data_IF_781825918185
#
_entry.id   IF_781825918185
#
_cell.length_a   1.000
_cell.length_b   1.000
_cell.length_c   1.000
_cell.angle_alpha   90.00
_cell.angle_beta   90.00
_cell.angle_gamma   90.00
#
_symmetry.space_group_name_H-M   'P 1'
#
loop_
_entity.id
_entity.type
_entity.pdbx_description
1 polymer ?
#
# COMPACT_ATOMS: atom_id res chain seq x y z
N UNK A 1 -30.41 -23.68 29.38
CA UNK A 1 -29.12 -23.17 29.69
C UNK A 1 -28.41 -22.36 28.85
N UNK A 2 -28.70 -20.93 28.46
CA UNK A 2 -28.12 -20.49 27.63
C UNK A 2 -26.83 -19.86 28.23
N UNK A 3 -25.61 -21.08 27.66
CA UNK A 3 -24.12 -19.96 27.71
C UNK A 3 -23.88 -18.99 27.30
N UNK A 4 -24.06 -17.66 27.91
CA UNK A 4 -23.55 -16.38 27.50
C UNK A 4 -22.03 -16.46 27.36
N UNK A 5 -21.27 -16.60 26.08
CA UNK A 5 -20.16 -16.47 25.55
C UNK A 5 -19.79 -15.22 26.14
N UNK A 6 -18.14 -15.43 27.21
CA UNK A 6 -17.48 -14.32 27.40
C UNK A 6 -17.15 -13.15 26.58
N UNK A 7 -17.88 -11.95 26.71
CA UNK A 7 -17.18 -10.99 26.04
C UNK A 7 -16.11 -10.69 26.04
N UNK A 8 -14.96 -10.59 25.33
CA UNK A 8 -13.73 -10.55 25.47
C UNK A 8 -13.76 -8.96 25.88
N UNK A 9 -12.71 -8.50 26.82
CA UNK A 9 -12.58 -7.29 26.89
C UNK A 9 -11.93 -6.88 25.85
N UNK A 10 -12.23 -5.39 25.74
CA UNK A 10 -11.72 -4.60 24.60
C UNK A 10 -10.28 -4.00 24.93
N UNK A 11 -9.15 -4.53 24.09
CA UNK A 11 -7.61 -4.76 24.30
C UNK A 11 -7.04 -2.95 24.22
N UNK A 12 -6.51 -2.60 25.32
CA UNK A 12 -5.78 -1.45 25.72
C UNK A 12 -5.61 -0.75 24.59
N UNK A 13 -5.54 0.97 24.15
CA UNK A 13 -5.12 1.67 23.45
C UNK A 13 -3.42 1.56 23.11
N UNK A 14 -2.96 1.15 23.63
CA UNK A 14 -1.32 0.78 23.97
C UNK A 14 -1.23 -0.49 23.44
N UNK A 15 -1.99 -1.38 23.54
CA UNK A 15 -1.81 -2.90 22.88
C UNK A 15 -2.45 -2.85 21.55
N UNK A 16 -3.86 -2.36 21.38
CA UNK A 16 -3.97 -2.00 19.59
C UNK A 16 -2.96 -1.40 18.64
N UNK A 17 -2.17 -0.31 19.48
CA UNK A 17 -0.70 0.36 18.64
C UNK A 17 0.14 -0.35 18.71
N UNK A 18 0.87 -1.68 19.52
CA UNK A 18 1.62 -2.70 19.41
C UNK A 18 1.36 -3.51 18.60
N UNK A 19 -0.23 -3.75 18.68
CA UNK A 19 -0.41 -4.66 17.26
C UNK A 19 -0.46 -4.33 15.74
N UNK A 20 -0.65 -3.11 15.72
CA UNK A 20 -0.76 -1.89 14.57
C UNK A 20 0.79 -1.99 13.79
N UNK A 21 1.64 -1.58 14.59
CA UNK A 21 3.22 -1.52 14.42
C UNK A 21 3.73 -2.85 14.28
N UNK A 22 3.61 -3.76 14.73
CA UNK A 22 4.18 -5.28 14.71
C UNK A 22 3.75 -6.05 13.12
N UNK A 23 2.46 -5.24 12.48
CA UNK A 23 2.00 -5.94 10.97
C UNK A 23 3.44 -4.55 10.43
N UNK A 24 3.80 -5.46 9.67
CA UNK A 24 4.23 -4.60 8.20
C UNK A 24 3.90 -3.62 7.54
N UNK A 25 2.43 -4.03 7.37
CA UNK A 25 1.34 -2.45 6.85
C UNK A 25 1.42 -1.51 7.89
N UNK A 26 1.11 -1.30 9.12
CA UNK A 26 0.94 -0.38 9.82
C UNK A 26 2.37 -0.14 10.07
N UNK A 27 3.08 -0.40 10.41
CA UNK A 27 4.46 -0.18 10.44
C UNK A 27 4.81 1.25 9.01
N UNK A 28 4.84 0.83 8.19
CA UNK A 28 5.09 1.35 6.89
C UNK A 28 4.60 2.26 6.82
N UNK A 29 3.01 2.39 7.32
CA UNK A 29 2.24 3.90 7.19
C UNK A 29 2.30 4.27 8.37
N UNK A 30 3.01 4.01 9.70
CA UNK A 30 3.38 4.70 10.76
C UNK A 30 5.03 5.15 10.18
N UNK A 31 5.79 5.06 9.38
CA UNK A 31 7.01 5.84 8.76
C UNK A 31 6.81 6.71 7.77
N UNK A 32 5.46 5.98 7.21
CA UNK A 32 5.21 6.73 6.04
C UNK A 32 4.47 8.46 6.67
N UNK A 33 4.06 8.58 7.49
CA UNK A 33 3.31 9.41 8.39
C UNK A 33 4.30 9.96 9.06
N UNK A 34 5.80 9.46 9.72
CA UNK A 34 6.74 10.39 10.11
C UNK A 34 7.48 10.65 8.85
N UNK A 35 7.77 10.09 7.88
CA UNK A 35 8.30 10.64 7.02
C UNK A 35 7.93 12.12 6.30
N UNK A 36 6.43 11.94 6.41
CA UNK A 36 5.74 13.26 5.51
C UNK A 36 5.84 14.32 6.33
N UNK A 37 5.77 13.96 7.88
CA UNK A 37 5.66 15.13 8.91
C UNK A 37 7.55 15.74 8.80
N UNK A 38 8.37 15.32 8.39
CA UNK A 38 9.94 15.30 8.33
C UNK A 38 9.89 16.33 7.08
N UNK A 39 8.61 15.69 6.36
CA UNK A 39 9.40 16.19 4.69
C UNK A 39 8.62 17.87 4.55
N UNK A 40 7.74 18.00 5.12
CA UNK A 40 6.76 19.38 5.46
C UNK A 40 7.39 20.14 6.50
N UNK A 41 8.79 19.32 7.18
CA UNK A 41 9.35 20.17 8.44
C UNK A 41 11.12 20.80 6.91
N UNK A 42 11.78 20.56 5.75
CA UNK A 42 11.88 21.05 5.43
C UNK A 42 11.37 21.99 4.44
N UNK A 43 9.95 22.03 3.73
CA UNK A 43 9.75 23.43 3.32
C UNK A 43 8.83 24.45 3.91
N UNK A 44 9.48 24.02 5.36
CA UNK A 44 9.26 25.28 6.36
C UNK A 44 10.57 26.28 6.39
N UNK A 45 10.50 27.87 5.98
CA UNK A 45 11.59 28.45 6.18
C UNK A 45 12.19 28.88 7.88
N UNK A 46 12.64 27.12 8.29
CA UNK A 46 13.03 27.68 9.33
C UNK A 46 14.76 27.33 9.37
N UNK A 47 15.74 27.53 10.27
CA UNK A 47 16.85 27.68 10.28
C UNK A 47 17.30 26.32 9.59
N UNK A 48 18.43 26.84 8.82
CA UNK A 48 19.42 25.98 7.68
C UNK A 48 19.79 24.50 8.28
N UNK A 49 20.30 24.74 9.46
CA UNK A 49 20.51 23.39 10.32
C UNK A 49 19.20 22.73 10.53
N UNK A 50 18.23 23.15 10.91
CA UNK A 50 17.09 22.28 11.06
C UNK A 50 16.79 21.47 9.83
N UNK A 51 16.71 22.25 8.96
CA UNK A 51 16.80 21.96 6.89
C UNK A 51 17.62 20.92 6.76
N UNK A 52 18.57 20.92 7.16
CA UNK A 52 19.49 19.66 6.80
C UNK A 52 19.34 18.39 7.42
N UNK A 53 18.88 18.43 9.02
CA UNK A 53 18.52 17.34 9.49
C UNK A 53 17.26 16.68 9.22
N UNK A 54 16.56 17.43 9.30
CA UNK A 54 15.19 17.29 8.52
C UNK A 54 15.43 16.61 6.86
N UNK A 55 15.47 17.24 6.05
CA UNK A 55 16.49 16.07 5.16
C UNK A 55 16.88 14.82 4.88
N UNK A 56 18.52 14.58 5.71
CA UNK A 56 18.92 13.58 6.69
C UNK A 56 17.79 12.77 6.93
N UNK A 57 16.61 13.07 7.64
CA UNK A 57 16.13 11.88 8.75
C UNK A 57 14.99 11.11 7.53
N UNK A 58 14.14 12.16 6.28
CA UNK A 58 13.14 12.28 5.73
C UNK A 58 14.43 10.71 4.87
N UNK A 59 15.23 11.28 4.48
CA UNK A 59 16.01 10.57 3.59
C UNK A 59 16.47 9.09 4.13
N UNK A 60 16.88 8.94 5.54
CA UNK A 60 17.11 7.94 6.40
C UNK A 60 15.04 7.25 6.45
N UNK A 61 14.58 7.60 6.74
CA UNK A 61 13.09 6.84 7.04
C UNK A 61 12.70 6.79 5.48
N UNK A 62 12.80 7.22 4.69
CA UNK A 62 12.50 6.95 3.22
C UNK A 62 13.07 5.62 2.62
N UNK A 63 14.43 5.42 3.06
CA UNK A 63 14.90 4.27 3.18
C UNK A 63 14.42 3.26 3.40
N UNK A 64 13.99 3.25 5.40
CA UNK A 64 13.64 2.46 6.03
C UNK A 64 12.40 2.08 5.64
N UNK A 65 11.35 2.77 5.26
CA UNK A 65 10.49 2.19 4.20
C UNK A 65 10.12 1.20 2.80
N UNK A 66 11.42 1.61 2.13
CA UNK A 66 12.30 0.61 1.16
C UNK A 66 12.43 -0.61 1.54
N UNK A 67 12.94 -0.96 2.84
CA UNK A 67 13.44 -1.87 3.55
C UNK A 67 11.92 -2.85 4.19
N UNK A 68 11.00 -1.87 4.10
CA UNK A 68 9.78 -2.92 4.60
C UNK A 68 8.93 -3.92 2.78
N UNK A 69 9.33 -3.20 2.10
CA UNK A 69 8.64 -3.50 0.72
C UNK A 69 8.97 -3.86 -0.40
N UNK A 70 10.57 -4.34 0.05
CA UNK A 70 11.91 -4.80 -0.68
C UNK A 70 11.02 -6.60 -1.24
N UNK A 71 10.29 -6.95 -0.56
CA UNK A 71 9.87 -8.78 -1.46
C UNK A 71 8.48 -8.73 -1.85
N UNK A 72 7.93 -7.15 -1.29
CA UNK A 72 6.24 -7.03 -1.80
C UNK A 72 6.24 -7.38 -3.36
N UNK A 73 6.87 -7.02 -4.13
CA UNK A 73 6.78 -7.90 -5.39
C UNK A 73 6.05 -9.51 -5.26
N UNK A 74 6.76 -10.04 -4.60
CA UNK A 74 6.58 -11.41 -4.88
C UNK A 74 5.00 -11.96 -4.32
N UNK A 75 3.89 -11.37 -3.62
CA UNK A 75 2.96 -10.80 -3.52
C UNK A 75 1.96 -10.71 -4.92
N UNK A 76 3.06 -9.60 -5.15
CA UNK A 76 2.22 -9.00 -6.72
C UNK A 76 2.28 -9.82 -8.17
N UNK A 77 3.50 -11.03 -7.90
CA UNK A 77 3.74 -11.66 -9.11
C UNK A 77 3.17 -13.28 -8.50
N UNK A 78 2.34 -13.43 -7.42
CA UNK A 78 1.66 -14.74 -7.12
C UNK A 78 0.19 -13.61 -7.40
N UNK A 79 -0.23 -13.30 -7.34
CA UNK A 79 -1.54 -12.52 -7.52
C UNK A 79 -1.40 -12.41 -9.08
N UNK A 80 -0.72 -12.22 -9.99
CA UNK A 80 -0.45 -12.02 -11.48
C UNK A 80 -0.69 -13.40 -11.48
N UNK A 81 -0.18 -14.30 -11.09
CA UNK A 81 -0.07 -15.84 -11.48
C UNK A 81 -1.07 -16.42 -11.28
N UNK A 82 -2.04 -16.28 -9.88
CA UNK A 82 -3.52 -16.90 -9.97
C UNK A 82 -4.43 -16.12 -10.91
N UNK A 83 -3.96 -14.89 -11.02
CA UNK A 83 -5.05 -14.64 -12.05
C UNK A 83 -4.80 -15.28 -13.54
N UNK A 84 -3.64 -16.00 -14.41
CA UNK A 84 -3.54 -16.09 -15.40
C UNK A 84 -3.76 -17.46 -15.01
N UNK A 85 -3.70 -17.95 -14.53
CA UNK A 85 -4.12 -19.81 -14.12
C UNK A 85 -5.69 -20.13 -13.96
N UNK A 86 -6.29 -18.66 -14.21
CA UNK A 86 -7.94 -18.96 -14.69
C UNK A 86 -8.45 -18.95 -16.18
N UNK A 87 -8.87 -19.98 -16.13
CA UNK A 87 -9.36 -19.94 -17.42
C UNK A 87 -10.14 -18.54 -18.38
N UNK A 88 -10.83 -18.27 -17.66
CA UNK A 88 -11.22 -16.96 -18.25
C UNK A 88 -11.01 -15.19 -17.80
N UNK A 89 -9.06 -15.57 -17.37
CA UNK A 89 -8.47 -13.90 -17.08
C UNK A 89 -8.53 -13.19 -18.12
N UNK A 90 -8.54 -12.99 -19.34
CA UNK A 90 -8.40 -12.21 -20.68
C UNK A 90 -9.70 -11.85 -20.77
N UNK A 91 -10.80 -13.04 -20.56
CA UNK A 91 -12.11 -12.75 -21.04
C UNK A 91 -13.13 -11.16 -19.47
N UNK A 92 -12.64 -11.53 -18.32
CA UNK A 92 -12.97 -10.70 -17.51
C UNK A 92 -12.21 -9.24 -17.58
N UNK A 93 -12.64 -8.17 -17.80
CA UNK A 93 -12.42 -7.05 -17.50
C UNK A 93 -11.96 -6.81 -16.37
N UNK A 94 -12.46 -7.49 -14.68
CA UNK A 94 -12.04 -6.74 -13.37
C UNK A 94 -10.52 -7.57 -12.95
N UNK A 95 -10.75 -9.38 -13.54
CA UNK A 95 -9.26 -9.62 -14.11
C UNK A 95 -8.02 -9.34 -14.55
N UNK A 96 -8.93 -8.66 -15.76
CA UNK A 96 -7.02 -7.97 -16.42
C UNK A 96 -6.89 -6.26 -15.90
N UNK A 97 -8.16 -5.64 -15.09
CA UNK A 97 -7.20 -4.74 -14.38
C UNK A 97 -6.60 -4.96 -13.14
N UNK A 98 -7.07 -6.15 -12.63
CA UNK A 98 -6.23 -6.26 -11.22
C UNK A 98 -4.89 -6.99 -12.05
N UNK A 99 -4.55 -7.45 -13.05
CA UNK A 99 -3.70 -7.65 -13.84
C UNK A 99 -2.53 -7.30 -13.69
N UNK A 100 -3.33 -5.89 -14.68
CA UNK A 100 -2.48 -4.99 -15.06
C UNK A 100 -1.99 -3.83 -13.40
N UNK A 101 -2.50 -3.77 -12.91
CA UNK A 101 -2.27 -3.58 -11.61
C UNK A 101 -0.95 -3.75 -10.82
N UNK A 102 -1.28 -5.24 -10.87
CA UNK A 102 -0.22 -6.07 -9.95
C UNK A 102 0.96 -6.55 -11.16
N UNK A 103 0.67 -6.26 -12.05
CA UNK A 103 2.02 -6.29 -13.21
C UNK A 103 2.77 -4.64 -12.85
N UNK A 104 2.11 -4.01 -12.87
CA UNK A 104 2.72 -2.82 -12.70
C UNK A 104 3.81 -2.51 -10.88
N UNK A 105 2.40 -2.69 -10.32
CA UNK A 105 3.47 -2.49 -8.65
C UNK A 105 4.00 -3.54 -8.92
N UNK A 106 4.30 -5.10 -8.87
CA UNK A 106 5.43 -5.85 -9.43
C UNK A 106 6.82 -5.08 -9.85
N UNK A 107 6.24 -4.97 -10.98
CA UNK A 107 7.74 -4.18 -12.05
C UNK A 107 8.15 -2.72 -11.52
N UNK A 108 7.54 -2.44 -10.38
CA UNK A 108 7.99 -1.05 -9.40
C UNK A 108 8.86 -1.07 -8.37
N UNK A 109 7.91 -2.01 -7.45
CA UNK A 109 8.80 -2.98 -5.96
C UNK A 109 9.88 -3.92 -6.94
N UNK A 110 9.85 -4.11 -7.55
CA UNK A 110 11.44 -5.05 -8.45
C UNK A 110 12.47 -4.12 -9.13
N UNK A 111 11.76 -3.12 -9.64
CA UNK A 111 13.08 -2.37 -9.99
C UNK A 111 13.75 -1.55 -8.84
N UNK A 112 12.74 -0.62 -8.17
CA UNK A 112 13.04 -0.11 -7.14
C UNK A 112 14.18 -0.89 -6.11
N UNK A 113 13.78 -2.40 -5.98
CA UNK A 113 14.71 -3.23 -5.06
C UNK A 113 15.84 -3.12 -5.53
N UNK A 114 16.19 -3.39 -6.89
CA UNK A 114 17.72 -3.65 -7.40
C UNK A 114 18.52 -2.35 -7.32
N UNK A 115 17.42 -1.10 -7.34
CA UNK A 115 18.54 0.46 -6.74
C UNK A 115 19.24 0.63 -5.26
N UNK A 116 18.63 -0.36 -4.51
CA UNK A 116 18.50 -0.86 -3.10
C UNK A 116 20.19 -0.65 -2.66
N UNK A 117 20.95 -1.03 -3.39
CA UNK A 117 22.53 -1.06 -2.81
C UNK A 117 23.30 0.00 -3.11
N UNK A 118 22.63 0.72 -3.87
CA UNK A 118 23.27 2.14 -4.40
C UNK A 118 22.74 3.11 -3.46
N UNK A 119 21.09 3.18 -2.95
CA UNK A 119 20.95 4.08 -2.32
C UNK A 119 21.88 3.61 -0.42
N UNK A 120 21.87 2.68 -0.51
CA UNK A 120 23.09 2.35 0.57
C UNK A 120 24.69 2.74 1.14
N UNK A 121 24.97 3.06 -0.24
CA UNK A 121 26.17 3.19 -0.95
C UNK A 121 27.39 2.23 -0.83
N UNK A 122 26.88 0.69 -1.03
CA UNK A 122 27.32 0.01 -1.07
C UNK A 122 27.98 -0.57 -2.48
N UNK A 123 27.25 -0.65 -3.36
CA UNK A 123 27.79 -0.41 -4.85
C UNK A 123 26.93 0.74 -5.62
N UNK A 124 27.79 1.44 -6.45
CA UNK A 124 27.76 2.65 -7.20
C UNK A 124 27.07 1.53 -8.92
N UNK A 125 26.38 2.49 -9.31
CA UNK A 125 25.88 1.89 -10.54
C UNK A 125 25.49 2.80 -11.83
N UNK A 126 25.82 2.84 -12.41
CA UNK A 126 25.97 3.56 -13.57
C UNK A 126 24.01 3.40 -14.35
N UNK A 127 23.81 3.06 -14.22
CA UNK A 127 22.25 2.19 -14.54
C UNK A 127 21.09 2.88 -13.69
N UNK A 128 21.80 3.44 -12.40
CA UNK A 128 20.73 3.54 -10.93
C UNK A 128 19.67 4.73 -10.95
N UNK A 129 19.64 5.84 -12.01
CA UNK A 129 18.59 6.91 -12.48
C UNK A 129 17.82 6.37 -13.33
N UNK A 130 18.13 5.44 -14.44
CA UNK A 130 17.49 4.95 -15.39
C UNK A 130 16.60 4.13 -15.26
N UNK A 131 16.61 3.41 -13.88
CA UNK A 131 16.46 2.47 -13.33
C UNK A 131 15.63 2.98 -12.60
N UNK A 132 15.34 3.48 -11.94
CA UNK A 132 14.28 4.20 -10.61
C UNK A 132 13.64 4.99 -11.31
N UNK A 133 14.06 5.80 -12.46
CA UNK A 133 12.80 6.40 -13.12
C UNK A 133 11.87 5.74 -13.78
N UNK A 134 12.38 4.40 -14.59
CA UNK A 134 11.50 3.70 -15.60
C UNK A 134 10.48 2.97 -13.73
N UNK A 135 11.09 2.35 -12.68
CA UNK A 135 10.52 1.94 -11.46
C UNK A 135 9.50 2.97 -11.26
N UNK A 136 9.63 4.29 -11.21
CA UNK A 136 8.60 5.49 -10.60
C UNK A 136 7.19 5.73 -11.92
N UNK A 137 7.93 5.51 -12.93
CA UNK A 137 6.69 5.01 -14.10
C UNK A 137 5.81 3.71 -13.75
N UNK A 138 6.54 2.77 -13.41
CA UNK A 138 5.29 1.93 -13.41
C UNK A 138 4.35 2.26 -11.98
N UNK A 139 5.29 2.37 -10.90
CA UNK A 139 4.34 3.04 -10.19
C UNK A 139 3.40 4.01 -10.35
N UNK A 140 3.84 5.12 -10.96
CA UNK A 140 1.91 6.01 -11.59
C UNK A 140 1.77 5.04 -12.11
N UNK A 141 1.46 4.24 -13.30
CA UNK A 141 0.41 3.59 -14.33
C UNK A 141 -0.05 2.53 -13.46
N UNK A 142 0.41 1.93 -12.07
CA UNK A 142 -0.65 1.39 -10.98
C UNK A 142 -2.01 1.69 -10.68
N UNK A 143 -1.26 3.07 -9.88
CA UNK A 143 -2.24 4.28 -9.15
C UNK A 143 -2.92 4.32 -10.73
N UNK A 144 -2.89 5.04 -12.01
CA UNK A 144 -3.64 5.20 -12.71
C UNK A 144 -4.62 3.99 -13.30
N UNK A 145 -4.24 2.97 -13.07
CA UNK A 145 -5.18 1.66 -13.15
C UNK A 145 -6.34 1.68 -11.73
N UNK A 146 -5.54 1.59 -10.51
CA UNK A 146 -6.30 1.32 -9.28
C UNK A 146 -7.25 2.85 -10.00
N UNK A 147 -6.95 3.91 -9.88
CA UNK A 147 -7.96 4.83 -9.89
C UNK A 147 -9.29 3.93 -11.13
N UNK A 148 -8.68 4.15 -11.98
CA UNK A 148 -9.87 3.55 -13.43
C UNK A 148 -10.65 2.28 -12.99
N UNK A 149 -9.71 1.45 -11.86
CA UNK A 149 -10.97 0.75 -11.14
C UNK A 149 -12.03 1.11 -10.20
N UNK A 150 -11.56 2.07 -9.64
CA UNK A 150 -12.35 2.37 -8.64
C UNK A 150 -13.85 3.46 -9.36
N UNK A 151 -13.17 4.52 -10.56
CA UNK A 151 -14.10 4.98 -11.11
C UNK A 151 -15.11 3.75 -11.90
N UNK A 152 -14.36 2.70 -12.70
CA UNK A 152 -15.01 1.61 -13.22
C UNK A 152 -16.78 1.04 -12.32
N UNK A 153 -15.88 1.07 -11.27
CA UNK A 153 -16.78 0.40 -9.99
C UNK A 153 -17.68 1.44 -9.52
N UNK A 154 -17.55 2.49 -10.17
CA UNK A 154 -18.48 3.82 -9.65
C UNK A 154 -19.12 4.02 -10.09
N UNK A 155 -19.23 4.07 -12.09
CA UNK A 155 -19.65 3.89 -13.03
C UNK A 155 -20.75 2.84 -13.52
N UNK A 156 -20.54 1.89 -13.33
CA UNK A 156 -20.90 0.80 -14.01
C UNK A 156 -21.07 -0.67 -12.37
N UNK A 157 -21.23 0.49 -11.60
CA UNK A 157 -21.99 -0.46 -9.88
C UNK A 157 -20.66 -1.68 -10.34
N UNK A 158 -20.58 -2.53 -8.61
CA UNK A 158 -19.38 -4.14 -8.44
C UNK A 158 -19.76 -4.67 -9.63
N UNK A 159 -18.90 -5.33 -10.51
CA UNK A 159 -18.86 -6.45 -11.65
C UNK A 159 -18.38 -7.25 -10.17
N UNK A 160 -19.54 -8.63 -10.08
CA UNK A 160 -19.59 -9.14 -9.41
C UNK A 160 -18.18 -10.36 -9.87
N UNK A 161 -17.17 -9.84 -8.66
CA UNK A 161 -15.55 -10.82 -8.69
C UNK A 161 -15.83 -11.92 -7.95
N UNK A 162 -15.86 -13.09 -9.22
CA UNK A 162 -16.28 -14.44 -8.31
C UNK A 162 -14.62 -14.51 -7.45
N UNK A 163 -14.74 -14.89 -6.02
CA UNK A 163 -13.96 -15.54 -5.18
C UNK A 163 -12.48 -14.38 -5.08
N UNK A 164 -12.89 -13.51 -4.25
CA UNK A 164 -11.22 -13.13 -3.62
C UNK A 164 -11.54 -14.03 -2.21
N UNK A 165 -10.78 -15.04 -2.51
CA UNK A 165 -9.44 -15.38 -1.56
C UNK A 165 -8.25 -15.20 -1.55
N UNK A 166 -7.96 -14.18 -0.42
CA UNK A 166 -6.85 -13.94 -0.13
C UNK A 166 -6.30 -15.22 0.38
N UNK A 167 -5.39 -15.96 0.01
CA UNK A 167 -4.39 -17.08 0.20
C UNK A 167 -3.38 -16.26 0.79
N UNK A 168 -3.32 -16.61 2.83
CA UNK A 168 -2.01 -16.94 3.64
C UNK A 168 -2.14 -17.32 4.48
N UNK A 169 -2.14 -18.76 4.31
CA UNK A 169 -1.73 -19.77 5.31
C UNK A 169 -1.88 -21.22 4.80
N UNK A 170 -1.08 -22.02 4.64
CA UNK A 170 -0.24 -23.27 5.01
C UNK A 170 1.19 -22.86 5.33
N UNK A 171 1.26 -23.71 6.72
CA UNK A 171 1.26 -25.00 7.09
C UNK A 171 1.65 -25.25 8.50
N UNK A 172 0.80 -25.43 9.26
CA UNK A 172 1.48 -26.99 9.96
C UNK A 172 0.01 -27.68 10.40
N UNK A 173 0.30 -29.04 10.26
CA UNK A 173 -1.03 -29.87 10.73
C UNK A 173 -1.31 -30.31 12.48
N UNK A 174 -2.62 -30.95 12.78
CA UNK A 174 -3.21 -31.80 13.24
C UNK A 174 -3.86 -31.83 14.26
N UNK A 175 -5.15 -32.56 13.74
CA UNK A 175 -6.68 -32.47 14.27
C UNK A 175 -7.16 -31.94 15.10
N UNK A 176 -8.61 -31.66 14.88
CA UNK A 176 -9.93 -32.70 14.89
C UNK A 176 -11.23 -32.43 15.04
N UNK A 177 -12.34 -32.63 14.53
CA UNK A 177 -13.56 -32.39 13.66
C UNK A 177 -14.58 -31.86 14.90
N UNK A 178 -15.35 -30.78 14.20
CA UNK A 178 -16.88 -30.21 14.64
C UNK A 178 -17.25 -28.70 14.77
N UNK A 179 -18.26 -28.24 14.26
CA UNK A 179 -19.07 -27.83 12.95
C UNK A 179 -18.86 -26.57 12.54
N UNK A 180 -19.08 -26.39 11.23
CA UNK A 180 -19.35 -24.85 10.39
C UNK A 180 -20.21 -23.66 11.42
N UNK A 181 -19.73 -22.67 11.84
CA UNK A 181 -20.69 -21.42 12.27
C UNK A 181 -20.51 -20.10 10.85
N UNK A 182 -21.19 -20.14 10.45
CA UNK A 182 -21.41 -19.21 9.23
C UNK A 182 -20.87 -18.01 9.40
N UNK A 183 -19.87 -17.77 8.55
CA UNK A 183 -18.92 -16.17 8.48
C UNK A 183 -20.33 -15.45 7.63
N UNK A 184 -20.31 -14.09 7.97
CA UNK A 184 -21.25 -12.91 7.62
C UNK A 184 -20.61 -12.68 6.01
N UNK A 185 -21.52 -12.31 5.46
CA UNK A 185 -21.29 -12.15 3.93
C UNK A 185 -20.40 -10.74 3.70
N UNK A 186 -19.85 -10.71 3.30
CA UNK A 186 -18.80 -9.69 2.75
C UNK A 186 -19.47 -8.75 2.28
N UNK A 187 -19.47 -7.17 3.12
CA UNK A 187 -20.47 -6.10 2.86
C UNK A 187 -20.17 -5.26 1.48
N UNK A 188 -21.05 -5.00 0.50
CA UNK A 188 -20.38 -4.43 -0.72
C UNK A 188 -20.20 -3.05 -0.46
N UNK A 189 -18.86 -2.98 -0.70
CA UNK A 189 -18.16 -1.52 -0.84
C UNK A 189 -19.28 -0.28 -1.12
N UNK A 190 -19.70 0.57 0.23
CA UNK A 190 -20.22 1.90 -0.32
C UNK A 190 -19.50 2.90 -0.86
N UNK A 191 -20.49 3.51 -1.56
CA UNK A 191 -19.96 4.79 -1.90
C UNK A 191 -18.85 6.05 -1.71
N UNK A 192 -19.50 5.99 0.02
CA UNK A 192 -18.31 6.50 0.24
C UNK A 192 -16.46 6.32 0.69
N UNK A 193 -17.01 4.97 0.79
CA UNK A 193 -15.48 3.85 0.58
C UNK A 193 -14.54 4.41 -0.03
N UNK A 194 -15.48 3.97 -1.94
CA UNK A 194 -14.59 4.31 -3.11
C UNK A 194 -14.55 5.45 -3.23
N UNK A 195 -15.06 6.92 -2.94
CA UNK A 195 -14.85 7.93 -3.08
C UNK A 195 -13.39 8.17 -2.43
N UNK A 196 -13.32 7.92 -1.22
CA UNK A 196 -12.14 7.60 -0.18
C UNK A 196 -11.03 7.38 -0.43
N UNK A 197 -11.21 5.97 -0.99
CA UNK A 197 -10.56 5.06 -2.03
C UNK A 197 -9.39 6.16 -3.13
N UNK A 198 -10.20 6.60 -3.98
CA UNK A 198 -10.09 7.27 -4.69
C UNK A 198 -9.51 8.66 -4.82
N UNK A 199 -9.89 9.35 -3.63
CA UNK A 199 -9.18 10.53 -2.80
C UNK A 199 -7.54 10.11 -2.78
N UNK A 200 -7.49 9.08 -2.03
CA UNK A 200 -6.36 8.47 -1.68
C UNK A 200 -5.37 8.51 -2.83
N UNK A 201 -5.80 7.38 -3.83
CA UNK A 201 -4.60 7.28 -5.09
C UNK A 201 -4.56 8.71 -5.43
N UNK A 202 -5.35 9.39 -5.67
CA UNK A 202 -5.18 10.83 -6.19
C UNK A 202 -4.00 11.75 -5.50
N UNK A 203 -4.12 11.59 -3.90
CA UNK A 203 -2.92 12.33 -3.70
C UNK A 203 -1.60 11.06 -3.58
N UNK A 204 -1.82 10.05 -3.89
CA UNK A 204 -0.41 8.92 -3.94
C UNK A 204 0.40 9.43 -5.55
N UNK A 205 -0.54 9.73 -6.43
CA UNK A 205 -0.14 9.77 -7.75
C UNK A 205 0.56 10.94 -7.67
N UNK A 206 0.48 11.87 -6.87
CA UNK A 206 1.11 12.83 -6.98
C UNK A 206 2.91 12.94 -6.71
N UNK A 207 3.03 11.54 -6.33
CA UNK A 207 4.21 11.29 -5.41
C UNK A 207 5.19 10.94 -6.57
N UNK A 208 4.59 9.92 -7.66
CA UNK A 208 5.48 9.84 -8.97
C UNK A 208 5.26 10.47 -9.43
N UNK A 209 4.43 11.28 -10.00
CA UNK A 209 4.32 12.93 -10.72
C UNK A 209 4.81 13.30 -10.74
N UNK A 210 5.37 13.89 -9.61
CA UNK A 210 6.30 14.94 -9.63
C UNK A 210 8.10 14.26 -9.47
N UNK A 211 8.18 13.16 -9.18
CA UNK A 211 9.70 12.39 -9.40
C UNK A 211 10.03 12.63 -10.70
N UNK A 212 8.73 12.16 -11.55
CA UNK A 212 9.09 12.08 -12.82
C UNK A 212 9.21 13.45 -13.58
N UNK A 213 8.28 14.23 -12.79
CA UNK A 213 8.42 15.82 -13.73
C UNK A 213 7.26 15.60 -15.03
N UNK A 214 6.17 14.82 -14.42
CA UNK A 214 5.29 14.76 -15.11
C UNK A 214 4.06 15.23 -14.40
N UNK A 215 4.43 16.12 -13.43
CA UNK A 215 3.36 17.06 -12.54
C UNK A 215 4.45 18.15 -12.05
N UNK A 216 4.06 19.06 -12.45
CA UNK A 216 4.22 20.44 -11.70
C UNK A 216 4.19 20.77 -10.50
N UNK A 217 4.60 20.36 -9.29
CA UNK A 217 3.94 20.22 -7.74
C UNK A 217 5.31 20.53 -7.28
N UNK A 218 5.55 21.30 -6.32
CA UNK A 218 6.45 21.25 -5.28
C UNK A 218 6.88 20.30 -4.26
N UNK A 219 8.01 19.73 -4.06
CA UNK A 219 7.98 18.82 -2.68
C UNK A 219 7.47 19.04 -1.54
N UNK A 220 7.09 20.77 -1.28
CA UNK A 220 6.09 20.76 -0.15
C UNK A 220 4.77 20.23 -0.32
N UNK A 221 4.22 20.60 -1.72
CA UNK A 221 2.82 20.32 -1.71
C UNK A 221 2.91 18.69 -1.80
N UNK A 222 4.12 17.99 -2.42
CA UNK A 222 3.77 16.27 -2.20
C UNK A 222 3.83 15.39 -1.12
N UNK A 223 4.53 16.60 -0.05
CA UNK A 223 4.54 16.26 1.43
C UNK A 223 3.21 16.38 1.95
N UNK A 224 2.42 17.26 2.03
CA UNK A 224 1.04 17.58 2.24
C UNK A 224 0.09 16.33 1.52
N UNK A 225 0.29 16.27 0.49
CA UNK A 225 -0.23 15.24 -0.41
C UNK A 225 -0.16 13.88 0.44
N UNK A 226 1.28 12.67 0.66
CA UNK A 226 1.20 12.35 1.36
C UNK A 226 1.12 12.03 2.97
N UNK A 227 0.98 13.40 3.54
CA UNK A 227 0.55 13.54 4.67
C UNK A 227 -0.82 13.32 4.72
N UNK A 228 -2.00 13.88 3.94
CA UNK A 228 -2.94 13.43 3.71
C UNK A 228 -3.70 12.48 3.56
N UNK A 229 -2.99 11.71 2.46
CA UNK A 229 -3.69 10.16 1.97
C UNK A 229 -2.96 9.43 3.55
N UNK A 230 -1.83 9.41 3.54
CA UNK A 230 -1.43 8.92 5.07
C UNK A 230 -3.09 8.66 5.86
N UNK A 231 -3.30 10.20 6.56
CA UNK A 231 -4.37 10.27 7.55
C UNK A 231 -5.17 9.32 7.29
N UNK A 232 -5.84 9.95 5.82
CA UNK A 232 -6.94 8.92 5.29
C UNK A 232 -6.87 7.41 5.20
N UNK A 233 -5.48 6.89 4.96
CA UNK A 233 -5.59 5.38 4.53
C UNK A 233 -5.58 4.64 6.42
N UNK A 234 -5.46 5.47 7.31
CA UNK A 234 -5.36 5.13 8.75
C UNK A 234 -6.35 4.21 9.32
N UNK A 235 -7.30 4.81 9.51
CA UNK A 235 -8.52 3.77 9.88
C UNK A 235 -8.83 2.65 9.42
N UNK A 236 -8.60 2.47 7.90
CA UNK A 236 -9.34 1.51 7.27
C UNK A 236 -8.09 0.07 7.52
N UNK A 237 -7.04 0.83 7.56
CA UNK A 237 -5.71 -0.45 8.18
C UNK A 237 -5.73 -0.58 9.35
N UNK A 238 -5.91 0.04 10.47
CA UNK A 238 -6.05 0.18 11.77
C UNK A 238 -7.19 -0.93 12.29
N UNK A 239 -8.38 -1.10 11.25
CA UNK A 239 -9.58 -1.42 11.25
C UNK A 239 -8.96 -3.31 11.00
N UNK A 240 -8.48 -3.49 9.85
CA UNK A 240 -8.31 -4.94 9.94
C UNK A 240 -6.81 -5.55 10.21
N UNK A 241 -6.27 -4.47 11.23
CA UNK A 241 -4.73 -5.43 11.93
C UNK A 241 -5.09 -5.73 13.32
N UNK A 242 -6.63 -5.21 13.56
CA UNK A 242 -7.20 -5.17 15.46
C UNK A 242 -7.61 -6.77 15.10
N UNK A 243 -7.67 -7.37 16.16
CA UNK A 243 -8.17 -9.06 16.37
C UNK A 243 -9.46 -9.11 16.91
#
# INVERSE_FOLDING_TARGET
MAQLAPTRPRPSLARQFANFTNSTAGLDLTLRLCHSLVLIGTGLDLDSSIVTKCAVAASQIGQGRRYLRLFGFLDCFQNVQDILSTKDAFRDRAAMIDLLEFSCLGMYLGLEGTTMLHDMNVVSVSWYTPVLLESYKFWFYAICVAIARTVSVLLFGPAVPTSQKQAQEVQDEKKERRPAESIPARAVPTTSSLLKQLLIDCLDLTIPGSLLGWMPISDFAVSIAMFASTVLAWPSLWAKVQP
#
